data_IF_192483991570
#
_entry.id   IF_192483991570
#
_cell.length_a   1.000
_cell.length_b   1.000
_cell.length_c   1.000
_cell.angle_alpha   90.00
_cell.angle_beta   90.00
_cell.angle_gamma   90.00
#
_symmetry.space_group_name_H-M   'P 1'
#
loop_
_entity.id
_entity.type
_entity.pdbx_description
1 polymer ?
2 non-polymer ?
3 non-polymer ?
4 non-polymer ?
5 water ?
#
# COMPACT_ATOMS: atom_id res chain seq x y z
N UNK A 6 -12.68 -11.13 -18.54
CA UNK A 6 -11.74 -10.05 -18.12
C UNK A 6 -10.51 -10.68 -17.45
N UNK A 7 -9.41 -9.92 -17.40
CA UNK A 7 -8.22 -10.31 -16.61
C UNK A 7 -7.70 -9.14 -15.77
N UNK A 8 -6.67 -9.36 -14.97
CA UNK A 8 -6.18 -8.35 -14.00
C UNK A 8 -5.94 -6.91 -14.54
N UNK A 9 -6.58 -5.91 -13.94
CA UNK A 9 -6.50 -4.53 -14.42
C UNK A 9 -5.08 -3.99 -14.38
N UNK A 10 -4.32 -4.30 -13.33
CA UNK A 10 -2.98 -3.76 -13.23
C UNK A 10 -1.99 -4.42 -14.20
N UNK A 11 -2.11 -5.74 -14.39
CA UNK A 11 -1.33 -6.42 -15.45
C UNK A 11 -1.67 -5.88 -16.85
N UNK A 12 -2.98 -5.71 -17.11
CA UNK A 12 -3.48 -5.11 -18.34
C UNK A 12 -2.95 -3.69 -18.54
N UNK A 13 -3.09 -2.83 -17.53
CA UNK A 13 -2.56 -1.47 -17.63
C UNK A 13 -1.03 -1.42 -17.83
N UNK A 14 -0.28 -2.30 -17.18
CA UNK A 14 1.15 -2.31 -17.42
C UNK A 14 1.43 -2.76 -18.87
N UNK A 15 0.77 -3.82 -19.31
CA UNK A 15 0.92 -4.36 -20.68
C UNK A 15 0.60 -3.31 -21.75
N UNK A 16 -0.50 -2.59 -21.55
CA UNK A 16 -0.91 -1.51 -22.46
C UNK A 16 0.12 -0.38 -22.49
N UNK A 17 0.77 -0.13 -21.33
CA UNK A 17 1.86 0.81 -21.22
C UNK A 17 1.49 2.29 -21.30
N UNK A 18 0.20 2.58 -21.20
CA UNK A 18 -0.27 3.95 -21.25
C UNK A 18 -0.38 4.52 -19.85
N UNK A 19 -0.11 5.81 -19.76
CA UNK A 19 -0.35 6.57 -18.54
C UNK A 19 0.52 6.15 -17.37
N UNK A 20 1.57 5.37 -17.62
CA UNK A 20 2.54 5.02 -16.57
C UNK A 20 3.39 6.27 -16.27
N UNK A 21 3.42 6.67 -15.01
CA UNK A 21 4.07 7.92 -14.64
C UNK A 21 5.52 7.69 -14.19
N UNK A 22 5.81 6.47 -13.72
CA UNK A 22 7.14 6.17 -13.21
C UNK A 22 7.32 4.68 -13.24
N UNK A 23 8.57 4.25 -13.45
CA UNK A 23 8.84 2.84 -13.58
C UNK A 23 10.24 2.56 -13.05
N UNK A 24 10.40 1.38 -12.44
CA UNK A 24 11.70 0.87 -12.06
C UNK A 24 11.79 -0.53 -12.63
N UNK A 25 12.88 -1.25 -12.35
CA UNK A 25 12.97 -2.64 -12.85
C UNK A 25 11.79 -3.51 -12.41
N UNK A 26 11.32 -3.29 -11.16
CA UNK A 26 10.35 -4.18 -10.53
C UNK A 26 8.95 -3.58 -10.38
N UNK A 27 8.84 -2.26 -10.47
CA UNK A 27 7.60 -1.53 -10.11
C UNK A 27 7.14 -0.56 -11.21
N UNK A 28 5.88 -0.14 -11.12
CA UNK A 28 5.40 0.97 -11.93
C UNK A 28 4.39 1.77 -11.12
N UNK A 29 4.14 3.02 -11.52
CA UNK A 29 3.25 3.91 -10.79
C UNK A 29 2.18 4.45 -11.73
N UNK A 30 0.98 4.61 -11.19
CA UNK A 30 -0.17 5.18 -11.89
C UNK A 30 -0.82 6.17 -10.97
N UNK A 31 -1.37 7.23 -11.56
CA UNK A 31 -2.28 8.14 -10.86
C UNK A 31 -3.61 7.42 -10.76
N UNK A 32 -4.25 7.48 -9.60
CA UNK A 32 -5.50 6.76 -9.36
C UNK A 32 -6.63 7.44 -10.17
N UNK A 33 -7.37 6.63 -10.93
CA UNK A 33 -8.45 7.12 -11.78
C UNK A 33 -9.69 7.54 -10.97
N UNK A 34 -9.78 7.04 -9.72
CA UNK A 34 -10.86 7.31 -8.79
C UNK A 34 -10.30 7.77 -7.42
N UNK A 35 -9.74 8.99 -7.39
CA UNK A 35 -8.94 9.39 -6.23
C UNK A 35 -9.73 9.74 -4.99
N UNK A 36 -9.18 9.36 -3.84
CA UNK A 36 -9.65 9.87 -2.56
C UNK A 36 -9.25 11.33 -2.36
N UNK A 37 -8.19 11.78 -3.03
CA UNK A 37 -7.67 13.12 -2.85
C UNK A 37 -6.77 13.45 -4.03
N UNK A 38 -6.59 14.75 -4.28
CA UNK A 38 -5.82 15.19 -5.44
C UNK A 38 -4.38 14.72 -5.30
N UNK A 39 -3.94 13.96 -6.30
CA UNK A 39 -2.57 13.37 -6.34
C UNK A 39 -2.43 11.93 -5.89
N UNK A 40 -3.54 11.34 -5.41
CA UNK A 40 -3.63 9.93 -5.00
C UNK A 40 -3.00 9.12 -6.13
N UNK A 41 -1.90 8.42 -5.82
CA UNK A 41 -1.28 7.56 -6.76
C UNK A 41 -0.99 6.17 -6.16
N UNK A 42 -0.54 5.25 -7.01
CA UNK A 42 -0.37 3.84 -6.73
C UNK A 42 1.03 3.41 -7.11
N UNK A 43 1.70 2.67 -6.24
CA UNK A 43 2.97 2.07 -6.59
C UNK A 43 2.71 0.57 -6.65
N UNK A 44 3.04 -0.02 -7.80
CA UNK A 44 2.56 -1.37 -8.11
C UNK A 44 3.71 -2.24 -8.61
N UNK A 45 3.93 -3.42 -7.98
CA UNK A 45 4.94 -4.35 -8.52
C UNK A 45 4.45 -4.88 -9.86
N UNK A 46 5.38 -5.08 -10.79
CA UNK A 46 5.05 -5.61 -12.10
C UNK A 46 4.53 -7.03 -11.97
N UNK A 47 5.13 -7.76 -11.04
CA UNK A 47 4.76 -9.15 -10.83
C UNK A 47 3.42 -9.20 -10.13
N UNK A 48 2.63 -10.19 -10.52
CA UNK A 48 1.26 -10.38 -10.03
C UNK A 48 1.11 -11.48 -8.99
N UNK A 49 0.72 -11.08 -7.77
CA UNK A 49 0.16 -11.97 -6.75
C UNK A 49 -0.95 -11.21 -6.03
N UNK A 50 -1.96 -11.92 -5.49
CA UNK A 50 -3.05 -11.27 -4.74
C UNK A 50 -2.61 -10.53 -3.45
N UNK A 51 -1.70 -11.11 -2.67
CA UNK A 51 -1.33 -10.61 -1.30
C UNK A 51 0.16 -10.36 -1.11
N UNK A 52 0.50 -9.45 -0.21
CA UNK A 52 1.88 -9.07 0.01
C UNK A 52 2.76 -10.29 0.35
N UNK A 53 2.24 -11.21 1.16
CA UNK A 53 3.03 -12.38 1.59
C UNK A 53 3.25 -13.43 0.49
N UNK A 54 2.61 -13.23 -0.66
CA UNK A 54 2.78 -14.09 -1.83
C UNK A 54 4.01 -13.69 -2.63
N UNK A 55 4.54 -12.49 -2.37
CA UNK A 55 5.73 -12.01 -3.11
C UNK A 55 7.03 -12.49 -2.49
N UNK A 56 8.00 -12.79 -3.34
CA UNK A 56 9.38 -12.87 -2.87
C UNK A 56 9.87 -11.43 -2.74
N UNK A 57 10.89 -11.19 -1.89
CA UNK A 57 11.62 -9.91 -1.78
C UNK A 57 12.05 -9.33 -3.13
N UNK A 58 12.47 -10.18 -4.08
CA UNK A 58 12.94 -9.72 -5.39
C UNK A 58 11.83 -9.02 -6.17
N UNK A 59 10.60 -9.53 -6.02
CA UNK A 59 9.47 -9.00 -6.74
C UNK A 59 8.93 -7.70 -6.12
N UNK A 60 9.37 -7.41 -4.89
CA UNK A 60 8.92 -6.24 -4.11
C UNK A 60 10.01 -5.22 -3.86
N UNK A 61 11.10 -5.35 -4.60
CA UNK A 61 12.27 -4.53 -4.36
C UNK A 61 11.95 -3.06 -4.63
N UNK A 62 12.21 -2.22 -3.62
CA UNK A 62 12.24 -0.76 -3.77
C UNK A 62 10.92 -0.02 -3.63
N UNK A 63 9.90 -0.67 -3.07
CA UNK A 63 8.60 0.02 -2.92
C UNK A 63 8.68 1.28 -2.07
N UNK A 64 9.26 1.20 -0.89
CA UNK A 64 9.29 2.38 -0.04
C UNK A 64 10.20 3.49 -0.62
N UNK A 65 11.31 3.09 -1.27
CA UNK A 65 12.22 4.03 -1.94
C UNK A 65 11.46 4.77 -3.05
N UNK A 66 10.65 4.03 -3.81
CA UNK A 66 9.90 4.62 -4.93
C UNK A 66 8.79 5.54 -4.43
N UNK A 67 8.15 5.15 -3.35
CA UNK A 67 7.20 6.03 -2.71
C UNK A 67 7.87 7.35 -2.25
N UNK A 68 8.98 7.23 -1.51
CA UNK A 68 9.76 8.40 -1.09
C UNK A 68 10.13 9.25 -2.30
N UNK A 69 10.63 8.60 -3.34
CA UNK A 69 11.05 9.36 -4.52
C UNK A 69 9.89 10.22 -5.10
N UNK A 70 8.74 9.58 -5.28
CA UNK A 70 7.55 10.23 -5.86
C UNK A 70 6.91 11.31 -4.98
N UNK A 71 6.74 11.05 -3.68
CA UNK A 71 6.22 12.11 -2.80
C UNK A 71 7.14 13.35 -2.83
N UNK A 72 8.44 13.14 -2.94
CA UNK A 72 9.37 14.27 -3.05
C UNK A 72 9.20 15.01 -4.40
N UNK A 73 9.12 14.27 -5.50
CA UNK A 73 8.88 14.88 -6.81
C UNK A 73 7.54 15.60 -6.85
N UNK A 74 6.55 15.05 -6.15
CA UNK A 74 5.20 15.63 -6.17
C UNK A 74 5.02 16.75 -5.14
N UNK A 75 5.99 16.89 -4.23
CA UNK A 75 5.89 17.89 -3.17
C UNK A 75 4.87 17.55 -2.07
N UNK A 76 4.61 16.27 -1.84
CA UNK A 76 3.64 15.87 -0.81
C UNK A 76 4.34 15.78 0.53
N UNK A 77 3.85 16.48 1.53
CA UNK A 77 4.41 16.37 2.89
C UNK A 77 3.52 15.58 3.80
N UNK A 78 2.22 15.60 3.52
CA UNK A 78 1.26 14.93 4.39
C UNK A 78 0.51 13.96 3.54
N UNK A 79 0.54 12.69 3.93
CA UNK A 79 -0.03 11.62 3.08
C UNK A 79 -0.07 10.32 3.87
N UNK A 80 -0.86 9.37 3.38
CA UNK A 80 -0.92 8.05 3.99
C UNK A 80 -0.50 6.99 2.98
N UNK A 81 0.20 5.98 3.47
CA UNK A 81 0.48 4.82 2.66
C UNK A 81 -0.46 3.72 3.11
N UNK A 82 -1.11 3.06 2.17
CA UNK A 82 -2.08 2.01 2.49
C UNK A 82 -1.99 0.83 1.52
N UNK A 83 -1.92 -0.38 2.09
CA UNK A 83 -1.90 -1.58 1.31
C UNK A 83 -2.86 -2.59 1.92
N UNK A 84 -3.70 -3.15 1.06
CA UNK A 84 -4.85 -3.96 1.48
C UNK A 84 -4.71 -5.40 1.04
N UNK A 85 -4.79 -6.33 2.01
CA UNK A 85 -4.80 -7.76 1.76
C UNK A 85 -6.08 -8.41 2.31
N UNK A 86 -7.08 -8.51 1.43
CA UNK A 86 -8.26 -9.34 1.76
C UNK A 86 -9.25 -8.71 2.71
N UNK A 87 -9.14 -7.40 2.91
CA UNK A 87 -10.11 -6.67 3.71
C UNK A 87 -10.91 -5.78 2.76
N UNK A 88 -10.43 -4.56 2.58
CA UNK A 88 -10.98 -3.61 1.64
C UNK A 88 -10.12 -3.69 0.36
N UNK A 89 -10.12 -4.87 -0.26
CA UNK A 89 -9.33 -5.12 -1.48
C UNK A 89 -10.25 -5.37 -2.68
N UNK A 90 -10.22 -4.45 -3.65
CA UNK A 90 -11.00 -4.61 -4.87
C UNK A 90 -10.24 -5.41 -5.94
N UNK A 91 -8.93 -5.16 -6.04
CA UNK A 91 -8.11 -5.77 -7.10
C UNK A 91 -7.00 -6.70 -6.56
N UNK A 92 -7.01 -7.94 -7.04
CA UNK A 92 -6.13 -8.97 -6.48
C UNK A 92 -4.73 -9.04 -7.11
N UNK A 93 -4.06 -7.90 -7.06
CA UNK A 93 -2.69 -7.71 -7.50
C UNK A 93 -2.23 -6.61 -6.57
N UNK A 94 -1.19 -6.90 -5.77
CA UNK A 94 -0.71 -6.01 -4.71
C UNK A 94 -0.46 -4.61 -5.28
N UNK A 95 -0.98 -3.59 -4.59
CA UNK A 95 -0.72 -2.20 -4.96
C UNK A 95 -0.74 -1.31 -3.74
N UNK A 96 0.20 -0.38 -3.68
CA UNK A 96 0.35 0.50 -2.52
C UNK A 96 -0.29 1.83 -2.87
N UNK A 97 -1.30 2.24 -2.09
CA UNK A 97 -1.93 3.56 -2.26
C UNK A 97 -1.06 4.59 -1.58
N UNK A 98 -0.85 5.74 -2.23
CA UNK A 98 -0.21 6.87 -1.56
C UNK A 98 -1.19 8.02 -1.69
N UNK A 99 -1.74 8.44 -0.57
CA UNK A 99 -2.96 9.24 -0.57
C UNK A 99 -2.68 10.55 0.14
N UNK A 100 -2.54 11.64 -0.63
CA UNK A 100 -2.16 12.91 -0.02
C UNK A 100 -3.23 13.45 0.93
N UNK A 101 -2.81 14.10 2.01
CA UNK A 101 -3.75 14.86 2.84
C UNK A 101 -3.91 16.21 2.16
N UNK A 102 -5.11 16.49 1.64
CA UNK A 102 -5.39 17.81 1.08
C UNK A 102 -6.12 18.66 2.14
N UNK A 103 -7.27 18.17 2.60
CA UNK A 103 -8.06 18.84 3.64
C UNK A 103 -8.85 17.82 4.45
N UNK A 104 -9.62 18.28 5.44
CA UNK A 104 -10.42 17.38 6.28
C UNK A 104 -11.40 16.50 5.48
N UNK A 105 -11.97 17.02 4.40
CA UNK A 105 -12.89 16.23 3.57
C UNK A 105 -12.24 15.73 2.29
N UNK A 106 -10.91 15.79 2.25
CA UNK A 106 -10.15 15.31 1.12
C UNK A 106 -8.84 14.70 1.64
N UNK A 107 -8.90 13.43 2.00
CA UNK A 107 -7.79 12.73 2.68
C UNK A 107 -8.20 11.28 2.92
N UNK A 108 -7.28 10.42 3.35
CA UNK A 108 -7.70 9.09 3.79
C UNK A 108 -8.46 9.24 5.11
N UNK A 109 -9.64 8.64 5.16
CA UNK A 109 -10.54 8.73 6.33
C UNK A 109 -10.70 7.37 6.99
N UNK A 110 -10.13 7.26 8.18
CA UNK A 110 -10.17 6.04 8.97
C UNK A 110 -11.06 6.25 10.18
N UNK A 111 -11.87 5.24 10.50
CA UNK A 111 -12.59 5.17 11.77
C UNK A 111 -11.75 4.35 12.74
N UNK A 112 -10.98 5.04 13.55
CA UNK A 112 -10.02 4.42 14.46
C UNK A 112 -10.65 4.03 15.79
N UNK A 113 -11.31 2.89 15.84
CA UNK A 113 -11.96 2.44 17.07
C UNK A 113 -11.06 1.45 17.80
N UNK A 114 -10.14 1.99 18.60
CA UNK A 114 -9.19 1.20 19.39
C UNK A 114 -9.74 0.61 20.70
N UNK A 115 -9.47 -0.67 20.91
CA UNK A 115 -9.76 -1.35 22.18
C UNK A 115 -8.62 -1.18 23.19
N UNK A 116 -8.94 -1.28 24.48
CA UNK A 116 -7.93 -1.17 25.51
C UNK A 116 -7.73 -2.57 26.11
N UNK A 117 -6.58 -2.80 26.72
CA UNK A 117 -6.34 -4.10 27.28
C UNK A 117 -5.78 -4.00 28.66
N UNK A 118 -6.09 -5.02 29.45
CA UNK A 118 -5.43 -5.22 30.73
C UNK A 118 -3.95 -5.29 30.42
N UNK A 119 -3.13 -4.78 31.33
CA UNK A 119 -1.71 -5.07 31.30
C UNK A 119 -1.47 -6.59 31.07
N UNK A 120 -2.20 -7.43 31.81
CA UNK A 120 -1.98 -8.89 31.74
C UNK A 120 -2.50 -9.52 30.45
N UNK A 121 -3.52 -8.91 29.85
CA UNK A 121 -3.93 -9.31 28.51
C UNK A 121 -2.86 -8.87 27.49
N UNK A 122 -2.14 -7.80 27.81
CA UNK A 122 -1.06 -7.31 26.94
C UNK A 122 0.20 -8.13 27.15
N UNK A 123 0.50 -8.50 28.40
CA UNK A 123 1.63 -9.40 28.69
C UNK A 123 1.44 -10.74 28.00
N UNK A 124 0.21 -11.24 28.03
CA UNK A 124 -0.17 -12.48 27.33
C UNK A 124 -0.02 -12.34 25.81
N UNK A 125 -0.43 -11.19 25.29
CA UNK A 125 -0.40 -10.96 23.84
C UNK A 125 1.05 -10.92 23.37
N UNK A 126 1.92 -10.27 24.15
CA UNK A 126 3.36 -10.17 23.87
C UNK A 126 4.00 -11.57 23.95
N UNK A 127 3.70 -12.31 25.01
CA UNK A 127 4.23 -13.69 25.11
C UNK A 127 3.82 -14.56 23.94
N UNK A 128 2.54 -14.50 23.58
CA UNK A 128 2.04 -15.30 22.45
C UNK A 128 2.77 -14.95 21.14
N UNK A 129 3.04 -13.66 20.95
CA UNK A 129 3.77 -13.16 19.78
C UNK A 129 5.21 -13.67 19.75
N UNK A 130 5.86 -13.67 20.91
CA UNK A 130 7.20 -14.28 21.05
C UNK A 130 7.19 -15.77 20.73
N UNK A 131 6.17 -16.48 21.21
CA UNK A 131 6.02 -17.91 20.87
C UNK A 131 5.90 -18.11 19.37
N UNK A 132 5.07 -17.30 18.72
CA UNK A 132 4.90 -17.40 17.25
C UNK A 132 6.19 -17.10 16.48
N UNK A 133 6.94 -16.07 16.91
CA UNK A 133 8.21 -15.65 16.29
C UNK A 133 9.25 -16.77 16.40
N UNK A 134 9.23 -17.45 17.54
CA UNK A 134 10.22 -18.44 17.93
C UNK A 134 9.95 -19.81 17.31
N UNK A 135 8.77 -19.97 16.71
CA UNK A 135 8.38 -21.22 16.05
C UNK A 135 8.73 -21.28 14.54
X LIG B 1 -2.01 -8.46 -12.05
X LIG C 1 -7.73 -2.08 -3.27
X LIG C 1 -6.83 -1.87 -2.14
X LIG C 1 -9.13 -2.01 -2.86
X LIG C 1 -7.49 -1.06 -4.27
X LIG C 1 -7.62 -3.39 -3.91
X LIG D 1 -8.47 -0.04 -9.55
X LIG D 1 -8.63 1.24 -10.38
X LIG D 1 -9.08 2.29 -9.49
X LIG D 1 -9.71 1.06 -11.46
X LIG D 1 -7.27 1.55 -10.99
X LIG D 1 -7.11 2.98 -11.51
X LIG D 1 -7.17 3.91 -10.43
X LIG D 1 -5.79 3.16 -12.26
#
# INVERSE_FOLDING_TARGET
GPGSMEGCIFCTLYRKGANIIYETDRLFALIDRYPLSKGHFLVIPKAHHPYLHNYKPEELSGVLDTIRHLVQKFGFERYNILQNNGNHQEVFHVHFHVIPFVSADERLMINWKAKSVSDKEYSEMVEEARLRVSS
ZN ZN
SO4 S O1 O2 O3 O4
MPD C1 C2 O2 CM C3 C4 O4 C5
#
